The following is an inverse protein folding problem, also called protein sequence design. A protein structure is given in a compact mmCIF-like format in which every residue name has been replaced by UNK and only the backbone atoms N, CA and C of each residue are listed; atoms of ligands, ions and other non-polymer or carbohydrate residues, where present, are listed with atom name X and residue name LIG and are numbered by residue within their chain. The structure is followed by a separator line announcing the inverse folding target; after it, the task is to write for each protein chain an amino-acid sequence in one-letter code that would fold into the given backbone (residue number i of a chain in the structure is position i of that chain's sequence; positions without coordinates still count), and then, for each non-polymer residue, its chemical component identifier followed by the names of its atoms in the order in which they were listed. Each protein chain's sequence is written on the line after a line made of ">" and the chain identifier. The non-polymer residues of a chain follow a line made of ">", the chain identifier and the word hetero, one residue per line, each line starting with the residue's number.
data_IF_177847895642
#
_entry.id   IF_177847895642
#
_cell.length_a   1.000
_cell.length_b   1.000
_cell.length_c   1.000
_cell.angle_alpha   90.00
_cell.angle_beta   90.00
_cell.angle_gamma   90.00
#
_symmetry.space_group_name_H-M   'P 1'
#
loop_
_entity.id
_entity.type
_entity.pdbx_description
1 polymer ?
#
# COMPACT_ATOMS: atom_id res chain seq x y z
N UNK A 1 -13.81 0.27 16.82
CA UNK A 1 -14.60 0.50 15.82
C UNK A 1 -14.59 1.87 14.82
N UNK A 2 -13.49 2.44 15.54
CA UNK A 2 -13.71 4.19 15.14
C UNK A 2 -12.61 4.14 14.24
N UNK A 3 -11.46 3.75 14.25
CA UNK A 3 -10.39 3.87 13.35
C UNK A 3 -10.72 3.06 11.63
N UNK A 4 -11.78 2.07 11.62
CA UNK A 4 -12.27 1.74 10.91
C UNK A 4 -13.45 2.59 10.01
N UNK A 5 -13.95 3.00 10.88
CA UNK A 5 -15.37 4.39 10.56
C UNK A 5 -14.05 5.87 9.97
N UNK A 6 -13.32 6.16 10.32
CA UNK A 6 -12.55 7.11 10.14
C UNK A 6 -11.67 6.99 8.62
N UNK A 7 -11.16 5.65 8.51
CA UNK A 7 -10.60 5.25 7.22
C UNK A 7 -11.71 5.21 6.19
N UNK A 8 -13.20 4.88 6.52
CA UNK A 8 -14.33 4.55 5.53
C UNK A 8 -14.64 6.27 5.13
N UNK A 9 -14.49 6.90 6.12
CA UNK A 9 -15.37 8.51 6.08
C UNK A 9 -14.27 9.43 4.99
N UNK A 10 -12.69 8.92 5.61
CA UNK A 10 -11.51 9.20 4.63
C UNK A 10 -11.59 8.90 2.96
N UNK A 11 -11.84 7.84 3.23
CA UNK A 11 -12.09 6.76 1.52
C UNK A 11 -13.04 7.86 0.75
N UNK A 12 -14.76 8.07 1.45
CA UNK A 12 -15.48 8.56 0.82
C UNK A 12 -15.17 10.26 0.33
N UNK A 13 -14.46 10.67 1.57
CA UNK A 13 -13.97 12.05 1.11
C UNK A 13 -13.17 12.04 0.19
N UNK A 14 -12.27 11.42 -0.23
CA UNK A 14 -11.46 11.58 -1.56
C UNK A 14 -12.36 11.02 -2.77
N UNK A 15 -13.26 10.45 -2.40
CA UNK A 15 -14.24 9.79 -4.05
C UNK A 15 -15.11 11.48 -3.60
N UNK A 16 -15.50 11.93 -3.09
CA UNK A 16 -16.07 13.16 -3.00
C UNK A 16 -15.35 14.53 -3.90
N UNK A 17 -14.31 14.62 -3.20
CA UNK A 17 -13.58 15.21 -3.73
C UNK A 17 -12.99 15.14 -5.06
N UNK A 18 -12.65 13.76 -5.40
CA UNK A 18 -12.72 13.58 -7.61
C UNK A 18 -13.87 13.82 -8.09
N UNK A 19 -15.27 13.28 -7.35
CA UNK A 19 -16.39 13.30 -8.36
C UNK A 19 -16.47 15.37 -8.18
N UNK A 20 -16.13 15.91 -6.95
CA UNK A 20 -16.64 17.83 -7.15
C UNK A 20 -15.33 18.36 -8.13
N UNK A 21 -14.46 17.70 -8.45
CA UNK A 21 -13.26 18.12 -9.07
C UNK A 21 -13.82 17.69 -10.72
N UNK A 22 -14.08 16.99 -11.01
CA UNK A 22 -14.85 16.19 -11.98
C UNK A 22 -15.55 17.37 -12.60
N UNK A 23 -16.85 17.15 -11.51
CA UNK A 23 -17.76 18.05 -11.95
C UNK A 23 -17.59 19.73 -12.22
N UNK A 24 -16.80 19.93 -11.93
CA UNK A 24 -15.74 21.33 -12.17
C UNK A 24 -14.78 21.51 -12.92
N UNK A 25 -14.92 20.54 -14.03
CA UNK A 25 -13.66 20.51 -15.08
C UNK A 25 -12.54 20.74 -14.78
N UNK A 26 -11.77 20.58 -13.64
CA UNK A 26 -10.97 20.40 -12.81
C UNK A 26 -9.70 19.10 -13.08
N UNK A 27 -9.41 18.94 -14.17
CA UNK A 27 -9.00 17.55 -14.65
C UNK A 27 -7.63 17.30 -14.01
N UNK A 28 -6.30 18.75 -13.70
CA UNK A 28 -5.32 18.69 -13.56
C UNK A 28 -5.39 18.27 -12.26
N UNK A 29 -6.00 18.40 -10.97
CA UNK A 29 -6.52 18.35 -9.61
C UNK A 29 -6.96 16.84 -9.53
N UNK A 30 -7.79 16.60 -10.43
CA UNK A 30 -7.54 15.04 -10.30
C UNK A 30 -6.95 14.20 -10.77
N UNK A 31 -6.03 14.33 -11.81
CA UNK A 31 -4.98 13.57 -12.03
C UNK A 31 -3.57 13.75 -10.82
N UNK A 32 -3.62 14.94 -10.21
CA UNK A 32 -2.35 15.03 -9.05
C UNK A 32 -2.77 14.51 -8.30
N UNK A 33 -4.27 13.96 -7.70
CA UNK A 33 -4.88 13.49 -6.48
C UNK A 33 -4.62 12.58 -6.74
N UNK A 34 -5.08 11.06 -8.03
CA UNK A 34 -4.81 10.37 -8.18
C UNK A 34 -3.61 10.08 -8.49
N UNK A 35 -2.31 10.76 -8.83
CA UNK A 35 -0.99 10.45 -9.20
C UNK A 35 -0.26 10.71 -7.84
N UNK A 36 -0.57 11.31 -6.30
CA UNK A 36 0.07 11.55 -4.94
C UNK A 36 -0.80 9.65 -4.53
N UNK A 37 -1.69 9.02 -4.85
CA UNK A 37 -2.25 7.63 -4.28
C UNK A 37 -0.97 7.02 -4.64
N UNK A 38 -0.78 6.58 -6.32
CA UNK A 38 -0.15 6.21 -6.73
C UNK A 38 1.15 6.13 -6.67
N UNK A 39 2.06 7.06 -6.45
CA UNK A 39 3.40 7.67 -6.02
C UNK A 39 3.09 6.89 -4.79
N UNK A 40 2.55 7.07 -4.01
CA UNK A 40 2.60 6.25 -2.23
C UNK A 40 3.10 4.96 -2.43
N UNK A 41 2.12 4.42 -3.34
CA UNK A 41 2.36 2.95 -3.88
C UNK A 41 3.00 2.36 -4.12
N UNK A 42 3.86 3.21 -5.54
CA UNK A 42 5.08 2.88 -6.14
C UNK A 42 6.29 3.02 -5.11
N UNK A 43 6.43 3.89 -3.97
CA UNK A 43 7.68 4.24 -3.49
C UNK A 43 7.41 2.57 -2.12
N UNK A 44 6.33 2.57 -1.92
CA UNK A 44 6.34 0.96 -0.75
C UNK A 44 6.72 -0.09 -1.71
N UNK A 45 6.63 -0.18 -3.11
CA UNK A 45 6.69 -1.24 -3.71
C UNK A 45 8.32 -1.49 -3.79
N UNK A 46 9.07 -0.09 -4.45
CA UNK A 46 10.38 0.22 -4.21
C UNK A 46 11.17 -0.52 -3.08
N UNK A 47 10.74 0.16 -1.92
CA UNK A 47 10.81 0.34 -0.66
C UNK A 47 10.97 -1.49 0.03
N UNK A 48 9.87 -2.28 -0.45
CA UNK A 48 9.62 -3.97 -0.44
C UNK A 48 10.93 -4.52 -0.93
N UNK A 49 10.59 -4.27 -2.59
CA UNK A 49 11.80 -4.35 -3.51
C UNK A 49 13.14 -4.75 -2.82
N UNK A 50 13.45 -3.68 -2.00
CA UNK A 50 15.12 -3.39 -1.69
C UNK A 50 15.52 -3.77 -0.36
N UNK A 51 14.46 -4.02 0.44
CA UNK A 51 14.19 -4.91 1.45
C UNK A 51 14.36 -6.07 1.40
N UNK A 52 13.52 -6.63 1.37
CA UNK A 52 13.20 -7.84 0.48
C UNK A 52 13.58 -9.07 -0.64
N UNK A 53 14.40 -9.79 -0.23
CA UNK A 53 15.47 -10.43 -1.52
C UNK A 53 14.35 -11.57 -2.44
N UNK A 54 13.66 -11.38 -1.48
CA UNK A 54 12.52 -12.99 -2.11
C UNK A 54 11.04 -12.31 -2.75
N UNK A 55 11.25 -12.64 -3.80
CA UNK A 55 9.84 -11.75 -4.20
C UNK A 55 8.66 -12.43 -4.30
N UNK A 56 8.24 -13.46 -3.65
CA UNK A 56 6.80 -14.10 -3.46
C UNK A 56 6.64 -13.58 -1.81
N UNK A 57 8.07 -13.45 -1.11
CA UNK A 57 7.60 -12.76 0.28
C UNK A 57 7.39 -10.90 0.67
N UNK A 58 8.18 -10.39 -0.90
CA UNK A 58 7.83 -9.05 -0.92
C UNK A 58 6.08 -9.28 -1.31
N UNK A 59 5.67 -9.65 -2.18
CA UNK A 59 4.44 -9.61 -2.61
C UNK A 59 3.34 -10.03 -1.99
N UNK A 60 3.83 -11.08 -0.64
CA UNK A 60 2.98 -11.04 0.31
C UNK A 60 2.52 -10.06 1.32
N UNK A 61 3.83 -9.36 1.67
CA UNK A 61 3.88 -8.31 2.05
C UNK A 61 3.31 -6.93 1.80
N UNK A 62 3.17 -6.80 0.81
CA UNK A 62 2.53 -5.71 -0.07
C UNK A 62 1.18 -5.88 -0.05
N UNK A 63 0.66 -7.08 0.08
CA UNK A 63 -0.45 -7.74 0.12
C UNK A 63 -1.55 -7.19 1.13
N UNK A 64 -0.83 -7.52 2.40
CA UNK A 64 -0.98 -7.64 3.76
C UNK A 64 -0.72 -6.02 4.26
N UNK A 65 -0.12 -5.16 2.99
CA UNK A 65 -0.08 -3.98 3.31
C UNK A 65 -1.22 -3.09 2.64
N UNK A 66 -1.64 -3.70 2.03
CA UNK A 66 -3.11 -3.05 1.16
C UNK A 66 -4.35 -3.49 2.12
N UNK A 67 -3.93 -4.99 2.78
CA UNK A 67 -5.23 -5.10 3.35
C UNK A 67 -5.63 -4.05 4.72
N UNK A 68 -4.53 -4.25 5.59
CA UNK A 68 -4.36 -3.31 6.40
C UNK A 68 -4.72 -2.01 6.22
N UNK A 69 -4.85 -1.65 4.99
CA UNK A 69 -4.80 0.28 3.97
C UNK A 69 -6.59 -0.03 4.56
N UNK A 70 -7.15 -0.90 3.99
CA UNK A 70 -8.49 -1.40 3.55
C UNK A 70 -9.35 -1.49 5.39
N UNK A 71 -8.29 -1.73 6.33
CA UNK A 71 -8.91 -2.62 7.67
C UNK A 71 -8.52 -0.70 8.21
N UNK A 72 -8.05 -0.02 7.51
CA UNK A 72 -7.59 1.36 8.50
C UNK A 72 -6.98 1.03 9.56
N UNK A 73 -5.71 0.05 9.44
CA UNK A 73 -4.54 -0.59 9.91
C UNK A 73 -3.19 -0.01 9.27
N UNK A 74 -2.51 0.68 10.23
CA UNK A 74 -1.26 0.95 9.52
C UNK A 74 0.17 -0.39 9.81
N UNK A 75 0.40 -0.94 8.61
CA UNK A 75 1.27 -2.09 8.33
C UNK A 75 2.44 -1.53 8.57
N UNK A 76 3.90 -1.18 9.21
CA UNK A 76 5.21 -0.60 9.50
C UNK A 76 6.17 -1.96 9.40
N UNK A 77 6.95 -1.43 8.20
CA UNK A 77 8.00 -2.29 8.13
C UNK A 77 9.11 -1.48 8.59
N UNK A 78 10.02 -1.59 9.86
CA UNK A 78 10.84 -1.07 10.40
C UNK A 78 12.07 -0.75 9.56
N UNK A 79 12.72 0.80 9.73
CA UNK A 79 13.59 0.96 8.61
C UNK A 79 15.41 0.10 9.15
N UNK A 80 15.95 -0.28 8.13
CA UNK A 80 16.73 -1.40 8.75
C UNK A 80 16.50 -2.89 8.83
N UNK A 81 15.21 -3.27 8.40
CA UNK A 81 14.52 -4.65 8.24
C UNK A 81 15.24 -4.99 7.09
N UNK A 82 15.75 -5.92 6.85
CA UNK A 82 16.64 -7.04 5.26
C UNK A 82 15.63 -8.83 5.63
N UNK A 83 15.15 -8.99 4.61
CA UNK A 83 15.45 -10.26 4.42
C UNK A 83 16.08 -10.81 2.74
N UNK A 84 17.61 -11.04 3.39
CA UNK A 84 18.78 -11.83 2.43
C UNK A 84 17.95 -13.20 1.39
N UNK A 85 17.98 -13.60 0.35
CA UNK A 85 17.97 -14.74 -0.25
C UNK A 85 17.70 -15.79 1.30
N UNK A 86 16.67 -16.48 0.60
CA UNK A 86 16.54 -17.63 1.41
C UNK A 86 17.27 -18.89 1.35
N UNK A 87 17.93 -19.60 2.51
CA UNK A 87 18.69 -20.66 1.89
C UNK A 87 17.94 -22.15 1.10
N UNK A 88 18.72 -22.72 0.46
CA UNK A 88 18.16 -23.93 0.01
C UNK A 88 17.24 -24.66 0.95
N UNK A 89 17.42 -24.87 2.46
CA UNK A 89 16.33 -26.02 2.64
C UNK A 89 15.05 -25.44 3.64
N UNK A 90 15.03 -23.56 2.98
CA UNK A 90 13.66 -23.32 3.44
C UNK A 90 12.81 -22.62 2.37
N UNK A 91 11.59 -23.17 2.01
CA UNK A 91 11.02 -21.94 1.07
C UNK A 91 10.10 -21.29 1.03
N UNK A 92 10.16 -20.57 0.28
CA UNK A 92 9.11 -19.17 -0.03
C UNK A 92 7.89 -20.03 0.33
N UNK A 93 7.22 -20.78 -0.35
CA UNK A 93 6.05 -21.48 0.12
C UNK A 93 5.57 -21.96 1.22
N UNK A 94 6.60 -21.91 1.91
CA UNK A 94 6.06 -22.59 3.38
C UNK A 94 5.78 -21.36 4.25
N UNK A 95 6.36 -20.10 3.61
CA UNK A 95 6.43 -18.98 4.49
C UNK A 95 5.23 -17.99 4.34
N UNK A 96 4.48 -18.16 3.57
CA UNK A 96 3.32 -17.08 2.72
C UNK A 96 1.94 -17.85 2.75
N UNK A 97 0.88 -17.23 3.86
CA UNK A 97 -0.25 -17.99 4.32
C UNK A 97 -1.45 -17.11 3.90
#
# INVERSE_FOLDING_TARGET
>A
ADLLRSQTHEHRNKLNTISGLVQMGELEAVQKLIGQETAHYQAMIEFLRDTIKDPLIAGMLLGKTERARELGLQLVVEEGSRLEPLTEWLNSEDLVT
#
